data_IF_393403611678
#
_entry.id   IF_393403611678
#
_cell.length_a   1.000
_cell.length_b   1.000
_cell.length_c   1.000
_cell.angle_alpha   90.00
_cell.angle_beta   90.00
_cell.angle_gamma   90.00
#
_symmetry.space_group_name_H-M   'P 1'
#
loop_
_entity.id
_entity.type
_entity.pdbx_description
1 polymer ?
#
# COMPACT_ATOMS: atom_id res chain seq x y z
N UNK A 1 8.03 6.61 -10.40
CA UNK A 1 7.38 7.23 -9.17
C UNK A 1 6.67 6.23 -8.27
N UNK A 2 5.80 5.93 -8.49
CA UNK A 2 4.98 4.86 -7.74
C UNK A 2 5.85 3.46 -7.41
N UNK A 3 6.68 2.80 -8.23
CA UNK A 3 7.28 2.14 -8.22
C UNK A 3 8.97 2.28 -6.80
N UNK A 4 9.11 3.40 -7.22
CA UNK A 4 10.23 3.81 -6.23
C UNK A 4 9.21 4.01 -4.40
N UNK A 5 8.66 4.64 -4.56
CA UNK A 5 7.65 4.88 -3.48
C UNK A 5 7.04 2.96 -2.75
N UNK A 6 6.99 2.19 -3.29
CA UNK A 6 6.93 0.85 -3.53
C UNK A 6 7.67 0.28 -2.55
N UNK A 7 8.90 0.51 -2.74
CA UNK A 7 10.49 -0.15 -2.21
C UNK A 7 10.32 -0.01 -0.74
N UNK A 8 9.75 1.18 -0.26
CA UNK A 8 9.65 1.03 1.31
C UNK A 8 8.53 0.51 2.29
N UNK A 9 7.73 -0.42 1.31
CA UNK A 9 6.55 -1.12 1.74
C UNK A 9 6.93 -2.12 2.77
N UNK A 10 8.06 -3.22 2.43
CA UNK A 10 8.66 -3.71 3.95
C UNK A 10 8.93 -2.96 4.79
N UNK A 11 9.76 -2.07 4.83
CA UNK A 11 10.12 -1.20 6.16
C UNK A 11 9.22 -0.69 6.40
N UNK A 12 7.82 0.13 6.24
CA UNK A 12 6.77 0.10 7.15
C UNK A 12 6.04 -0.58 7.47
N UNK A 13 6.50 -1.92 6.82
CA UNK A 13 5.30 -3.41 7.47
C UNK A 13 6.46 -3.81 8.99
N UNK A 14 7.87 -3.57 8.73
CA UNK A 14 8.63 -4.12 9.61
C UNK A 14 8.20 -3.02 10.63
N UNK A 15 8.34 -1.80 10.43
CA UNK A 15 7.86 -0.69 11.87
C UNK A 15 7.49 -0.73 12.17
N UNK A 16 5.29 -1.09 11.63
CA UNK A 16 4.20 -0.88 12.48
C UNK A 16 4.18 -2.20 13.74
N UNK A 17 5.24 -3.54 13.09
CA UNK A 17 5.59 -4.78 13.90
C UNK A 17 6.24 -3.93 15.28
N UNK A 18 7.07 -3.15 15.44
CA UNK A 18 7.82 -2.44 16.37
C UNK A 18 7.10 -2.14 17.68
N UNK A 19 5.91 -1.41 17.15
CA UNK A 19 5.27 -0.68 17.94
C UNK A 19 4.61 -1.42 19.34
N UNK A 20 4.35 -0.92 20.14
CA UNK A 20 3.59 -1.93 21.30
C UNK A 20 2.86 -0.87 21.91
N UNK A 21 2.82 -0.14 21.61
CA UNK A 21 1.80 1.02 22.35
C UNK A 21 0.45 1.30 21.21
N UNK A 22 -1.05 0.32 21.64
CA UNK A 22 -1.84 0.91 20.38
C UNK A 22 -2.27 2.30 19.66
N UNK A 23 -1.90 2.78 20.76
CA UNK A 23 -2.95 4.59 20.42
C UNK A 23 -1.77 4.91 19.68
N UNK A 24 -0.27 4.50 19.75
CA UNK A 24 1.10 5.18 18.77
C UNK A 24 1.04 4.10 17.27
N UNK A 25 0.65 3.14 17.39
CA UNK A 25 0.49 1.77 16.29
C UNK A 25 -0.93 2.09 15.52
N UNK A 26 -2.41 3.07 15.78
CA UNK A 26 -3.18 2.89 15.12
C UNK A 26 -2.72 4.54 14.82
N UNK A 27 -2.30 5.37 15.52
CA UNK A 27 -1.83 6.87 14.77
C UNK A 27 -0.43 6.74 13.58
N UNK A 28 0.46 5.29 13.88
CA UNK A 28 1.67 5.12 12.90
C UNK A 28 0.52 4.35 11.51
N UNK A 29 -0.54 3.78 11.89
CA UNK A 29 -0.75 2.41 10.48
C UNK A 29 -1.78 2.96 9.53
N UNK A 30 -2.75 4.16 10.48
CA UNK A 30 -3.42 4.82 9.41
C UNK A 30 -2.94 5.76 8.22
N UNK A 31 -1.97 6.53 8.52
CA UNK A 31 -1.81 7.25 7.32
C UNK A 31 -0.76 6.54 6.54
N UNK A 32 -0.16 5.01 6.61
CA UNK A 32 0.59 3.91 5.55
C UNK A 32 -0.19 3.18 4.85
N UNK A 33 -1.73 3.00 5.52
CA UNK A 33 -3.23 2.61 4.93
C UNK A 33 -3.73 2.97 3.83
N UNK A 34 -3.71 4.63 4.38
CA UNK A 34 -4.08 5.28 3.17
C UNK A 34 -3.12 5.70 2.33
N UNK A 35 -1.88 5.38 2.82
CA UNK A 35 -0.52 6.01 1.27
C UNK A 35 -0.65 5.19 0.65
N UNK A 36 -0.68 3.76 0.49
CA UNK A 36 -0.49 2.66 -0.13
C UNK A 36 -2.10 2.35 -1.03
N UNK A 37 -3.41 2.85 -0.28
CA UNK A 37 -4.64 3.49 -1.00
C UNK A 37 -4.59 3.73 -2.18
N UNK A 38 -3.69 4.86 -1.96
CA UNK A 38 -3.53 6.33 -2.90
C UNK A 38 -2.38 5.49 -3.96
N UNK A 39 -1.43 5.30 -3.65
CA UNK A 39 -0.43 4.14 -4.95
C UNK A 39 -1.70 3.97 -6.05
N UNK A 40 -1.97 2.76 -5.02
CA UNK A 40 -3.03 1.86 -6.02
C UNK A 40 -3.80 3.18 -7.11
N UNK A 41 -4.42 3.98 -6.68
CA UNK A 41 -5.42 4.71 -7.15
C UNK A 41 -4.55 5.86 -8.23
N UNK A 42 -3.20 5.95 -8.03
CA UNK A 42 -2.18 6.81 -8.84
C UNK A 42 -1.77 6.12 -9.80
N UNK A 43 -1.24 4.83 -9.94
CA UNK A 43 -0.57 3.84 -10.71
C UNK A 43 -1.33 3.33 -11.65
N UNK A 44 -0.52 3.40 -12.74
CA UNK A 44 -1.15 3.73 -14.21
C UNK A 44 -2.12 4.31 -14.68
N UNK A 45 -2.25 5.62 -13.80
CA UNK A 45 -3.76 6.58 -13.84
C UNK A 45 -3.31 7.67 -14.64
N UNK A 46 -3.72 7.59 -15.90
CA UNK A 46 -3.96 9.20 -16.59
C UNK A 46 -3.96 10.65 -16.15
N UNK A 47 -5.07 10.38 -15.21
CA UNK A 47 -6.07 11.65 -14.70
C UNK A 47 -4.87 12.40 -13.26
N UNK A 48 -3.89 11.46 -12.89
CA UNK A 48 -3.14 12.27 -12.29
C UNK A 48 -2.20 13.56 -13.17
N UNK A 49 -2.74 13.68 -14.25
CA UNK A 49 -2.10 14.71 -14.60
C UNK A 49 -3.16 15.71 -15.06
N UNK A 50 -4.45 15.54 -14.68
CA UNK A 50 -5.22 17.09 -14.92
C UNK A 50 -6.03 16.83 -13.93
N UNK A 51 -6.19 16.16 -12.67
CA UNK A 51 -7.30 16.24 -11.71
C UNK A 51 -6.14 15.45 -10.08
N UNK A 52 -6.64 16.33 -8.98
CA UNK A 52 -6.25 15.47 -7.89
C UNK A 52 -6.76 14.43 -7.76
N UNK A 53 -5.83 13.10 -7.76
CA UNK A 53 -6.30 11.85 -7.46
C UNK A 53 -6.57 11.08 -5.94
N UNK A 54 -7.92 10.99 -5.18
CA UNK A 54 -8.04 11.26 -3.88
C UNK A 54 -8.76 9.36 -3.61
N UNK A 55 -8.56 8.59 -2.81
CA UNK A 55 -9.33 7.67 -1.96
C UNK A 55 -10.74 8.22 -1.54
N UNK A 56 -11.67 7.22 -1.74
CA UNK A 56 -12.82 7.80 -1.60
C UNK A 56 -13.12 8.24 0.16
N UNK A 57 -14.28 8.89 0.86
CA UNK A 57 -14.00 8.99 2.02
C UNK A 57 -15.18 7.86 3.10
N UNK A 58 -15.56 7.30 2.11
CA UNK A 58 -15.85 6.04 3.05
C UNK A 58 -14.53 4.83 3.08
N UNK A 59 -13.98 4.55 1.56
CA UNK A 59 -12.56 3.76 1.94
C UNK A 59 -11.85 4.73 3.04
N UNK A 60 -11.60 6.08 3.42
CA UNK A 60 -10.98 6.40 4.44
C UNK A 60 -10.97 6.21 5.59
N UNK A 61 -12.43 6.62 5.73
CA UNK A 61 -13.44 5.79 7.40
C UNK A 61 -13.08 3.92 7.41
N UNK A 62 -13.45 3.71 6.49
CA UNK A 62 -13.30 1.83 6.69
C UNK A 62 -11.54 2.03 7.16
N UNK A 63 -10.89 2.35 6.66
CA UNK A 63 -9.27 2.28 7.00
C UNK A 63 -8.78 2.71 8.60
N UNK A 64 -9.96 4.03 8.89
CA UNK A 64 -10.26 4.27 10.38
C UNK A 64 -10.43 3.39 11.24
N UNK A 65 -11.22 2.85 10.98
CA UNK A 65 -12.10 1.86 11.94
C UNK A 65 -11.23 0.48 11.88
N UNK A 66 -10.50 -0.09 11.03
CA UNK A 66 -10.17 -1.13 10.69
C UNK A 66 -8.43 -1.25 10.60
N UNK A 67 -7.91 -0.30 11.78
CA UNK A 67 -6.12 -0.49 12.00
C UNK A 67 -6.02 -0.82 13.47
N UNK A 68 -6.70 -1.53 14.33
CA UNK A 68 -6.32 -1.60 15.48
C UNK A 68 -5.17 -2.81 16.44
N UNK A 69 -5.16 -3.66 15.03
CA UNK A 69 -3.70 -4.59 15.05
C UNK A 69 -3.12 -4.93 13.87
N UNK A 70 -2.07 -5.19 14.21
CA UNK A 70 -1.22 -5.88 12.77
C UNK A 70 -1.88 -6.50 11.71
N UNK A 71 -2.20 -7.52 12.02
CA UNK A 71 -2.56 -8.73 11.40
C UNK A 71 -4.13 -7.83 10.61
N UNK A 72 -4.96 -6.93 10.88
CA UNK A 72 -5.93 -6.11 10.06
C UNK A 72 -4.91 -5.21 9.14
N UNK A 73 -3.90 -4.63 9.69
CA UNK A 73 -3.11 -3.71 8.52
C UNK A 73 -2.56 -4.61 7.43
N UNK A 74 -1.85 -5.46 7.64
CA UNK A 74 -1.51 -6.72 6.68
C UNK A 74 -2.35 -7.50 5.75
N UNK A 75 -3.63 -7.26 6.47
CA UNK A 75 -4.44 -7.86 5.91
C UNK A 75 -4.61 -6.56 4.41
N UNK A 76 -5.31 -5.82 5.11
CA UNK A 76 -5.09 -4.44 4.06
C UNK A 76 -4.55 -4.09 3.20
N UNK A 77 -2.73 -4.22 3.33
CA UNK A 77 -1.60 -4.16 2.43
C UNK A 77 -1.43 -5.36 1.61
N UNK A 78 -1.93 -6.63 1.78
CA UNK A 78 -2.28 -8.12 0.57
C UNK A 78 -3.27 -7.50 0.14
N UNK A 79 -4.49 -6.40 0.18
CA UNK A 79 -5.21 -6.22 -0.49
C UNK A 79 -5.03 -5.03 -1.48
N UNK A 80 -3.96 -3.99 -0.86
CA UNK A 80 -4.03 -3.28 -1.75
C UNK A 80 -2.88 -3.42 -2.82
N UNK A 81 -2.05 -4.37 -2.38
CA UNK A 81 -0.68 -5.00 -3.00
C UNK A 81 -1.22 -5.70 -4.48
N UNK A 82 -2.62 -6.74 -4.29
CA UNK A 82 -2.94 -7.25 -5.10
C UNK A 82 -3.83 -6.49 -6.08
N UNK A 83 -4.54 -4.95 -5.82
CA UNK A 83 -5.11 -4.67 -6.72
C UNK A 83 -3.85 -4.05 -7.54
N UNK A 84 -2.87 -3.37 -7.11
CA UNK A 84 -1.77 -2.77 -7.65
C UNK A 84 -1.18 -3.77 -8.48
N UNK A 85 -0.60 -4.81 -8.23
CA UNK A 85 0.02 -6.20 -9.08
C UNK A 85 -1.25 -6.14 -10.33
N UNK A 86 -2.86 -6.02 -10.04
CA UNK A 86 -3.79 -6.36 -11.52
C UNK A 86 -3.52 -5.17 -12.33
N UNK A 87 -2.86 -3.83 -11.97
CA UNK A 87 -2.69 -3.09 -12.96
C UNK A 87 -1.18 -3.07 -13.81
N UNK A 88 -0.59 -3.66 -13.39
CA UNK A 88 0.87 -3.77 -14.20
C UNK A 88 0.80 -4.31 -15.91
N UNK A 89 0.50 -3.54 -16.36
CA UNK A 89 1.10 -3.65 -17.71
C UNK A 89 1.30 -5.01 -18.20
N UNK A 90 0.86 -5.71 -19.21
CA UNK A 90 1.44 -7.10 -19.31
C UNK A 90 2.89 -7.22 -20.60
N UNK A 91 3.10 -5.91 -21.11
CA UNK A 91 4.07 -5.49 -21.77
C UNK A 91 5.66 -5.27 -20.83
N UNK A 92 6.41 -6.11 -21.75
CA UNK A 92 7.63 -6.34 -20.43
C UNK A 92 8.14 -5.05 -20.69
N UNK A 93 8.85 -4.12 -19.32
CA UNK A 93 9.92 -3.37 -19.38
C UNK A 93 10.39 -2.89 -17.73
N UNK A 94 11.54 -2.65 -17.78
CA UNK A 94 12.36 -2.27 -16.45
C UNK A 94 11.56 -2.32 -15.32
N UNK A 95 10.01 -1.53 -14.84
CA UNK A 95 9.49 -0.66 -14.29
C UNK A 95 8.97 -1.92 -13.96
N UNK A 96 7.90 -2.70 -14.78
CA UNK A 96 6.98 -3.75 -14.24
C UNK A 96 7.76 -5.18 -13.85
N UNK A 97 9.25 -5.24 -14.69
CA UNK A 97 9.70 -6.12 -13.72
C UNK A 97 10.35 -6.14 -12.49
N UNK A 98 11.01 -4.44 -12.28
CA UNK A 98 10.97 -4.43 -10.72
C UNK A 98 9.63 -4.28 -9.62
N UNK A 99 8.48 -3.88 -10.15
CA UNK A 99 7.08 -3.64 -9.08
C UNK A 99 7.12 -5.03 -8.89
N UNK A 100 6.80 -6.10 -10.10
CA UNK A 100 6.87 -7.70 -9.81
C UNK A 100 7.48 -8.09 -8.55
N UNK A 101 9.15 -8.02 -8.94
CA UNK A 101 9.96 -8.15 -7.82
C UNK A 101 9.47 -7.59 -6.67
N UNK A 102 9.25 -6.51 -6.24
CA UNK A 102 9.14 -5.87 -5.18
C UNK A 102 7.66 -6.27 -4.40
N UNK A 103 6.61 -6.90 -5.53
CA UNK A 103 5.42 -7.48 -4.92
C UNK A 103 5.85 -8.85 -4.19
N UNK A 104 6.78 -9.51 -4.89
CA UNK A 104 7.07 -11.03 -4.59
C UNK A 104 7.92 -11.00 -3.08
N UNK A 105 8.58 -9.71 -3.20
CA UNK A 105 9.32 -9.99 -1.76
C UNK A 105 8.73 -9.20 -0.47
N UNK A 106 7.89 -8.31 -0.92
CA UNK A 106 7.06 -7.90 0.31
C UNK A 106 6.05 -9.05 0.54
N UNK A 107 5.51 -10.03 -0.53
CA UNK A 107 4.27 -11.26 -0.38
C UNK A 107 5.26 -11.74 0.62
N UNK A 108 6.47 -12.33 0.51
CA UNK A 108 6.89 -13.40 1.60
C UNK A 108 7.16 -12.98 2.87
N UNK A 109 6.96 -11.61 3.42
CA UNK A 109 6.53 -10.68 4.75
C UNK A 109 5.13 -11.52 5.54
N UNK A 110 4.79 -12.07 4.72
CA UNK A 110 3.02 -12.52 5.18
C UNK A 110 3.07 -13.81 5.31
N UNK A 111 3.95 -14.48 4.72
CA UNK A 111 4.10 -16.21 5.07
C UNK A 111 5.00 -16.43 5.96
#
# INVERSE_FOLDING_TARGET
>A
MVVNSFSHLSDVIQYLRLIKHPKNFEFCAIPQLMAIATLVQLYNNPLVFTYVVRIRKGLACELMLNCSDIKQVEYYFCLFISKIEKKIPKYSNINNKHMQELINNIKQLFN
#
